data_IF_618069673958
#
_entry.id   IF_618069673958
#
_cell.length_a   1.000
_cell.length_b   1.000
_cell.length_c   1.000
_cell.angle_alpha   90.00
_cell.angle_beta   90.00
_cell.angle_gamma   90.00
#
_symmetry.space_group_name_H-M   'P 1'
#
loop_
_entity.id
_entity.type
_entity.pdbx_description
1 polymer ?
#
# COMPACT_ATOMS: atom_id res chain seq x y z
N UNK A 1 6.38 7.08 20.17
CA UNK A 1 6.11 5.94 19.26
C UNK A 1 4.79 6.10 18.51
N UNK A 2 4.57 7.27 17.91
CA UNK A 2 3.34 7.51 17.18
C UNK A 2 3.54 8.54 16.06
N UNK A 3 2.43 8.90 15.44
CA UNK A 3 2.42 9.86 14.35
C UNK A 3 1.07 10.56 14.34
N UNK A 4 0.51 10.80 13.15
CA UNK A 4 -0.78 11.48 13.06
C UNK A 4 -1.82 10.81 13.97
N UNK A 5 -2.04 9.53 13.68
CA UNK A 5 -3.04 8.69 14.33
C UNK A 5 -3.22 9.01 15.81
N UNK A 6 -2.15 9.34 16.49
CA UNK A 6 -2.24 9.62 17.92
C UNK A 6 -3.27 10.69 18.22
N UNK A 7 -3.14 11.83 17.55
CA UNK A 7 -4.05 12.96 17.59
C UNK A 7 -5.17 12.86 16.56
N UNK A 8 -5.07 11.83 15.70
CA UNK A 8 -6.02 11.63 14.61
C UNK A 8 -7.33 11.04 15.09
N UNK A 9 -7.52 11.09 16.39
CA UNK A 9 -8.59 10.51 17.18
C UNK A 9 -8.33 9.09 17.70
N UNK A 10 -7.04 8.75 17.67
CA UNK A 10 -6.53 7.46 18.02
C UNK A 10 -7.14 6.66 19.15
N UNK A 11 -7.16 5.38 18.83
CA UNK A 11 -7.58 4.28 19.69
C UNK A 11 -6.37 3.35 19.76
N UNK A 12 -6.21 2.65 20.88
CA UNK A 12 -5.09 1.76 21.08
C UNK A 12 -5.51 0.29 21.00
N UNK A 13 -4.73 -0.49 20.28
CA UNK A 13 -4.97 -1.94 20.17
C UNK A 13 -3.67 -2.70 20.44
N UNK A 14 -2.57 -1.96 20.65
CA UNK A 14 -1.29 -2.60 20.94
C UNK A 14 -0.27 -2.30 19.88
N UNK A 15 -0.04 -3.26 19.01
CA UNK A 15 0.90 -3.06 17.92
C UNK A 15 0.17 -2.44 16.74
N UNK A 16 -0.69 -1.46 17.06
CA UNK A 16 -1.47 -0.74 16.08
C UNK A 16 -1.86 0.61 16.67
N UNK A 17 -2.15 1.53 15.80
CA UNK A 17 -2.67 2.83 16.19
C UNK A 17 -3.93 3.03 15.35
N UNK A 18 -5.07 3.25 16.01
CA UNK A 18 -6.34 3.29 15.28
C UNK A 18 -7.16 4.55 15.44
N UNK A 19 -7.81 4.95 14.35
CA UNK A 19 -8.68 6.08 14.34
C UNK A 19 -10.03 5.60 13.84
N UNK A 20 -10.99 5.46 14.76
CA UNK A 20 -12.33 5.03 14.38
C UNK A 20 -13.38 6.02 14.84
N UNK A 21 -14.02 6.60 13.85
CA UNK A 21 -15.07 7.57 14.04
C UNK A 21 -15.96 7.50 12.81
N UNK A 22 -17.24 7.60 13.04
CA UNK A 22 -18.20 7.50 11.96
C UNK A 22 -19.23 8.63 11.98
N UNK A 23 -19.60 9.15 10.82
CA UNK A 23 -20.60 10.22 10.78
C UNK A 23 -21.98 9.68 10.42
N UNK A 24 -23.02 10.52 10.52
CA UNK A 24 -24.39 10.11 10.22
C UNK A 24 -24.63 9.76 8.75
N UNK A 25 -23.83 8.84 8.19
CA UNK A 25 -23.94 8.46 6.79
C UNK A 25 -22.67 7.85 6.28
N UNK A 26 -21.70 7.65 7.15
CA UNK A 26 -20.45 7.04 6.76
C UNK A 26 -19.62 6.62 7.97
N UNK A 27 -18.50 5.97 7.68
CA UNK A 27 -17.60 5.47 8.73
C UNK A 27 -16.10 5.46 8.33
N UNK A 28 -15.25 5.65 9.36
CA UNK A 28 -13.78 5.66 9.21
C UNK A 28 -13.14 4.90 10.39
N UNK A 29 -12.36 3.84 10.05
CA UNK A 29 -11.52 3.08 11.00
C UNK A 29 -10.16 2.92 10.35
N UNK A 30 -9.14 3.59 10.87
CA UNK A 30 -7.82 3.51 10.25
C UNK A 30 -6.67 3.33 11.22
N UNK A 31 -5.74 2.44 10.82
CA UNK A 31 -4.65 2.06 11.70
C UNK A 31 -3.23 2.24 11.16
N UNK A 32 -2.40 2.73 12.08
CA UNK A 32 -0.99 2.98 11.86
C UNK A 32 -0.06 2.33 12.94
N UNK A 33 0.78 1.32 12.57
CA UNK A 33 1.78 0.69 13.49
C UNK A 33 2.58 1.79 14.24
N UNK A 34 3.18 1.53 15.43
CA UNK A 34 3.78 2.67 16.17
C UNK A 34 4.56 3.55 15.21
N UNK A 35 5.61 3.13 14.47
CA UNK A 35 6.27 4.24 13.76
C UNK A 35 6.38 4.28 12.26
N UNK A 36 5.47 5.01 11.67
CA UNK A 36 5.54 5.21 10.27
C UNK A 36 5.82 6.67 10.03
N UNK A 37 7.09 6.95 9.68
CA UNK A 37 7.60 8.28 9.45
C UNK A 37 6.54 9.32 9.17
N UNK A 38 6.27 9.51 7.91
CA UNK A 38 5.28 10.47 7.54
C UNK A 38 3.99 9.79 7.12
N UNK A 39 3.38 8.99 8.02
CA UNK A 39 2.06 8.39 7.73
C UNK A 39 1.16 9.50 7.28
N UNK A 40 1.56 10.67 7.71
CA UNK A 40 0.88 11.89 7.29
C UNK A 40 0.59 11.60 5.81
N UNK A 41 1.37 10.72 5.21
CA UNK A 41 1.21 10.40 3.81
C UNK A 41 -0.10 9.67 3.54
N UNK A 42 -0.42 8.63 4.32
CA UNK A 42 -1.67 7.89 4.15
C UNK A 42 -2.81 8.66 4.69
N UNK A 43 -2.63 9.01 5.92
CA UNK A 43 -3.61 9.66 6.71
C UNK A 43 -3.93 11.08 6.34
N UNK A 44 -2.92 11.70 5.74
CA UNK A 44 -3.19 12.92 4.99
C UNK A 44 -3.98 12.34 3.80
N UNK A 45 -3.45 11.22 3.26
CA UNK A 45 -4.05 10.58 2.11
C UNK A 45 -5.47 10.13 2.39
N UNK A 46 -5.76 9.63 3.60
CA UNK A 46 -7.11 9.20 3.91
C UNK A 46 -8.00 10.43 3.72
N UNK A 47 -7.61 11.56 4.34
CA UNK A 47 -8.44 12.79 4.19
C UNK A 47 -8.86 12.74 2.69
N UNK A 48 -7.83 12.35 1.96
CA UNK A 48 -7.86 12.14 0.52
C UNK A 48 -8.47 10.84 0.03
N UNK A 49 -8.25 9.74 0.76
CA UNK A 49 -8.64 8.46 0.25
C UNK A 49 -10.09 8.08 0.24
N UNK A 50 -10.58 8.27 1.48
CA UNK A 50 -11.94 8.05 1.88
C UNK A 50 -12.80 9.19 1.42
N UNK A 51 -12.31 10.45 1.50
CA UNK A 51 -13.15 11.51 1.03
C UNK A 51 -13.47 11.20 -0.40
N UNK A 52 -12.45 10.82 -1.18
CA UNK A 52 -12.68 10.46 -2.58
C UNK A 52 -13.74 9.33 -2.71
N UNK A 53 -13.68 8.28 -1.89
CA UNK A 53 -14.66 7.17 -1.99
C UNK A 53 -16.06 7.60 -1.56
N UNK A 54 -16.14 8.23 -0.40
CA UNK A 54 -17.40 8.80 0.08
C UNK A 54 -17.77 9.87 -0.94
N UNK A 55 -16.71 10.35 -1.55
CA UNK A 55 -16.79 11.45 -2.47
C UNK A 55 -17.72 11.23 -3.63
N UNK A 56 -17.69 9.96 -4.09
CA UNK A 56 -18.63 9.47 -5.09
C UNK A 56 -20.01 9.22 -4.45
N UNK A 57 -20.11 8.43 -3.34
CA UNK A 57 -21.38 8.14 -2.58
C UNK A 57 -22.03 9.40 -2.07
N UNK A 58 -21.46 10.54 -2.27
CA UNK A 58 -22.18 11.73 -1.93
C UNK A 58 -23.29 11.95 -3.02
N UNK A 59 -23.34 11.04 -4.04
CA UNK A 59 -24.33 11.16 -5.15
C UNK A 59 -25.27 9.94 -5.31
N UNK A 60 -24.69 8.75 -5.55
CA UNK A 60 -25.52 7.55 -5.83
C UNK A 60 -24.79 6.20 -5.74
N UNK A 61 -24.13 5.83 -4.68
CA UNK A 61 -23.46 4.52 -4.69
C UNK A 61 -24.25 3.48 -3.88
N UNK A 62 -24.15 2.15 -4.19
CA UNK A 62 -24.82 1.11 -3.40
C UNK A 62 -24.23 1.27 -2.03
N UNK A 63 -24.68 2.22 -1.25
CA UNK A 63 -24.02 2.28 0.01
C UNK A 63 -24.70 1.40 1.06
N UNK A 64 -23.99 0.37 1.56
CA UNK A 64 -24.70 -0.63 2.39
C UNK A 64 -25.81 0.04 3.11
N UNK A 65 -25.49 1.07 3.88
CA UNK A 65 -26.47 1.90 4.48
C UNK A 65 -25.86 3.31 4.34
N UNK A 66 -24.68 3.54 5.01
CA UNK A 66 -23.91 4.81 4.99
C UNK A 66 -22.53 4.62 4.35
N UNK A 67 -21.42 4.68 5.06
CA UNK A 67 -20.15 4.43 4.39
C UNK A 67 -19.05 4.14 5.39
N UNK A 68 -17.99 3.47 4.92
CA UNK A 68 -16.94 3.05 5.82
C UNK A 68 -15.56 2.94 5.15
N UNK A 69 -14.53 3.06 5.97
CA UNK A 69 -13.14 2.92 5.56
C UNK A 69 -12.44 2.04 6.57
N UNK A 70 -11.86 0.95 6.04
CA UNK A 70 -11.01 0.03 6.79
C UNK A 70 -9.61 0.29 6.25
N UNK A 71 -8.67 0.70 7.10
CA UNK A 71 -7.31 0.92 6.60
C UNK A 71 -6.15 0.65 7.57
N UNK A 72 -5.11 -0.10 7.15
CA UNK A 72 -4.01 -0.35 8.08
C UNK A 72 -2.62 -0.71 7.49
N UNK A 73 -1.48 -0.10 7.88
CA UNK A 73 -0.25 -0.42 7.11
C UNK A 73 0.85 -1.12 7.86
N UNK A 74 1.77 -1.74 7.05
CA UNK A 74 2.84 -2.51 7.62
C UNK A 74 4.28 -1.99 7.39
N UNK A 75 5.23 -1.45 8.14
CA UNK A 75 6.42 -0.95 7.39
C UNK A 75 7.57 -1.96 7.14
N UNK A 76 8.29 -1.59 6.05
CA UNK A 76 9.46 -2.30 5.51
C UNK A 76 10.66 -1.37 5.50
N UNK A 77 11.85 -1.90 5.24
CA UNK A 77 13.03 -1.05 5.24
C UNK A 77 14.14 -1.47 4.27
N UNK A 78 14.86 -0.49 3.68
CA UNK A 78 15.88 -0.79 2.70
C UNK A 78 17.15 -0.95 3.49
N UNK A 79 18.15 -1.56 2.89
CA UNK A 79 19.44 -1.67 3.56
C UNK A 79 20.53 -1.04 2.70
N UNK A 80 21.00 0.12 3.14
CA UNK A 80 22.05 0.85 2.46
C UNK A 80 23.18 1.17 3.44
N UNK A 81 24.47 1.16 3.01
CA UNK A 81 25.56 1.48 3.90
C UNK A 81 24.98 2.16 5.14
N UNK A 82 24.78 3.50 5.21
CA UNK A 82 24.06 4.00 6.36
C UNK A 82 22.59 3.61 6.16
N UNK A 83 22.01 2.91 7.14
CA UNK A 83 20.60 2.47 7.06
C UNK A 83 20.17 2.30 5.59
N UNK A 84 18.90 2.53 5.27
CA UNK A 84 18.46 2.36 3.89
C UNK A 84 17.23 3.17 3.55
N UNK A 85 16.08 2.51 3.48
CA UNK A 85 14.83 3.22 3.15
C UNK A 85 13.60 2.59 3.83
N UNK A 86 12.52 3.35 3.99
CA UNK A 86 11.33 2.83 4.67
C UNK A 86 10.08 2.96 3.81
N UNK A 87 9.27 1.91 3.74
CA UNK A 87 8.05 1.97 2.97
C UNK A 87 6.91 1.19 3.62
N UNK A 88 5.75 1.81 3.78
CA UNK A 88 4.68 1.12 4.53
C UNK A 88 3.38 0.93 3.78
N UNK A 89 2.93 -0.33 3.67
CA UNK A 89 1.75 -0.60 2.84
C UNK A 89 0.44 -0.86 3.57
N UNK A 90 -0.47 0.09 3.45
CA UNK A 90 -1.75 0.04 4.16
C UNK A 90 -2.80 -0.83 3.45
N UNK A 91 -3.59 -1.43 4.33
CA UNK A 91 -4.75 -2.22 3.92
C UNK A 91 -5.88 -1.27 4.02
N UNK A 92 -6.16 -0.67 2.88
CA UNK A 92 -7.25 0.22 2.77
C UNK A 92 -8.06 0.08 1.53
N UNK A 93 -9.19 -0.36 2.02
CA UNK A 93 -10.36 -0.76 1.31
C UNK A 93 -11.53 -0.14 1.95
N UNK A 94 -12.33 0.51 1.19
CA UNK A 94 -13.50 1.06 1.73
C UNK A 94 -14.59 1.04 0.71
N UNK A 95 -15.76 1.08 1.27
CA UNK A 95 -16.96 0.95 0.52
C UNK A 95 -17.96 1.92 1.00
N UNK A 96 -18.76 2.41 0.11
CA UNK A 96 -19.75 3.37 0.50
C UNK A 96 -21.00 2.67 0.98
N UNK A 97 -21.13 2.72 2.32
CA UNK A 97 -22.24 2.16 3.09
C UNK A 97 -22.20 0.69 3.30
N UNK A 98 -21.11 0.06 2.90
CA UNK A 98 -20.88 -1.41 3.00
C UNK A 98 -20.79 -1.92 1.57
N UNK A 99 -21.77 -1.53 0.78
CA UNK A 99 -21.97 -2.12 -0.55
C UNK A 99 -21.18 -1.58 -1.72
N UNK A 100 -20.94 -0.27 -1.85
CA UNK A 100 -20.12 0.17 -2.99
C UNK A 100 -18.73 -0.46 -2.84
N UNK A 101 -18.42 -1.48 -3.69
CA UNK A 101 -17.15 -2.27 -3.65
C UNK A 101 -15.86 -1.46 -3.74
N UNK A 102 -15.25 -0.85 -2.73
CA UNK A 102 -14.05 -0.13 -3.13
C UNK A 102 -12.75 -0.46 -2.38
N UNK A 103 -11.74 -0.95 -3.11
CA UNK A 103 -10.57 -1.46 -2.41
C UNK A 103 -9.21 -1.13 -2.93
N UNK A 104 -8.32 -0.71 -2.09
CA UNK A 104 -6.97 -0.55 -2.54
C UNK A 104 -5.99 -0.63 -1.41
N UNK A 105 -4.82 -1.10 -1.74
CA UNK A 105 -3.83 -1.22 -0.72
C UNK A 105 -2.67 -0.24 -0.95
N UNK A 106 -2.33 0.71 -0.08
CA UNK A 106 -1.29 1.67 -0.50
C UNK A 106 -0.07 1.72 0.38
N UNK A 107 1.07 1.72 -0.29
CA UNK A 107 2.36 1.80 0.36
C UNK A 107 3.13 2.97 -0.18
N UNK A 108 4.12 3.41 0.56
CA UNK A 108 4.92 4.55 0.14
C UNK A 108 6.37 4.39 0.53
N UNK A 109 7.23 5.07 -0.23
CA UNK A 109 8.66 5.06 -0.01
C UNK A 109 9.13 6.37 0.63
N UNK A 110 9.90 6.24 1.69
CA UNK A 110 10.43 7.39 2.40
C UNK A 110 11.91 7.16 2.67
N UNK A 111 12.70 8.24 2.69
CA UNK A 111 14.13 8.06 2.89
C UNK A 111 14.41 7.71 4.36
N UNK A 112 15.15 6.62 4.50
CA UNK A 112 15.55 6.09 5.82
C UNK A 112 16.71 6.81 6.50
N UNK A 113 17.68 7.28 5.72
CA UNK A 113 18.86 7.92 6.29
C UNK A 113 18.63 9.34 6.71
N UNK A 114 17.76 10.04 6.00
CA UNK A 114 17.50 11.43 6.30
C UNK A 114 16.12 11.66 6.91
N UNK A 115 15.33 10.60 7.19
CA UNK A 115 13.99 10.85 7.74
C UNK A 115 13.30 11.80 6.78
N UNK A 116 13.05 11.38 5.54
CA UNK A 116 12.39 12.24 4.57
C UNK A 116 11.66 11.38 3.52
N UNK A 117 10.33 11.57 3.33
CA UNK A 117 9.57 10.81 2.32
C UNK A 117 9.79 11.41 0.94
N UNK A 118 9.48 10.69 -0.16
CA UNK A 118 9.65 11.28 -1.48
C UNK A 118 8.28 11.56 -2.15
N UNK A 119 8.16 12.60 -2.97
CA UNK A 119 6.87 12.90 -3.60
C UNK A 119 6.90 12.63 -5.12
N UNK A 120 5.75 12.81 -5.79
CA UNK A 120 5.66 12.63 -7.25
C UNK A 120 6.72 13.53 -7.87
N UNK A 121 7.34 14.47 -7.20
CA UNK A 121 8.30 15.24 -7.96
C UNK A 121 9.42 14.30 -8.42
N UNK A 122 9.90 13.53 -7.46
CA UNK A 122 10.97 12.58 -7.67
C UNK A 122 10.62 11.18 -7.21
N UNK A 123 9.35 10.92 -7.02
CA UNK A 123 8.92 9.59 -6.67
C UNK A 123 8.60 8.74 -7.92
N UNK A 124 7.88 9.38 -8.84
CA UNK A 124 7.61 8.83 -10.17
C UNK A 124 8.83 9.26 -10.91
N UNK A 125 9.37 8.29 -11.63
CA UNK A 125 10.27 8.53 -12.74
C UNK A 125 9.40 8.04 -13.88
N UNK A 126 9.36 8.60 -15.07
CA UNK A 126 8.59 8.02 -16.17
C UNK A 126 9.59 7.24 -17.04
N UNK A 127 10.72 6.96 -16.39
CA UNK A 127 11.80 6.08 -16.81
C UNK A 127 11.31 4.68 -16.35
N UNK A 128 9.98 4.60 -16.27
CA UNK A 128 9.23 3.45 -15.78
C UNK A 128 9.14 2.26 -16.74
N UNK A 129 9.67 1.13 -16.27
CA UNK A 129 9.68 -0.12 -17.03
C UNK A 129 9.17 -1.27 -16.16
N UNK A 130 8.96 -2.47 -16.76
CA UNK A 130 8.46 -3.66 -16.04
C UNK A 130 8.89 -3.73 -14.58
N UNK A 131 8.22 -4.60 -13.81
CA UNK A 131 8.54 -4.75 -12.39
C UNK A 131 8.51 -6.23 -11.91
N UNK A 132 9.08 -7.15 -12.72
CA UNK A 132 9.22 -8.61 -12.45
C UNK A 132 10.20 -8.92 -11.32
N UNK A 133 10.79 -7.91 -10.70
CA UNK A 133 11.86 -8.12 -9.71
C UNK A 133 11.52 -8.98 -8.48
N UNK A 134 10.26 -9.09 -8.09
CA UNK A 134 9.90 -9.95 -6.95
C UNK A 134 9.70 -11.36 -7.50
N UNK A 135 9.13 -11.34 -8.68
CA UNK A 135 8.79 -12.51 -9.48
C UNK A 135 9.90 -13.56 -9.50
N UNK A 136 11.19 -13.18 -9.54
CA UNK A 136 12.26 -14.16 -9.64
C UNK A 136 12.20 -15.26 -8.60
N UNK A 137 12.01 -14.91 -7.33
CA UNK A 137 11.94 -15.93 -6.29
C UNK A 137 10.72 -16.79 -6.52
N UNK A 138 9.59 -16.14 -6.76
CA UNK A 138 8.33 -16.85 -6.90
C UNK A 138 8.52 -18.05 -7.83
N UNK A 139 9.13 -17.77 -8.98
CA UNK A 139 9.59 -18.84 -9.89
C UNK A 139 10.84 -19.44 -9.24
N UNK A 140 11.75 -18.62 -8.79
CA UNK A 140 12.98 -19.17 -8.19
C UNK A 140 12.66 -20.32 -7.22
N UNK A 141 11.71 -20.10 -6.31
CA UNK A 141 11.25 -21.18 -5.41
C UNK A 141 10.62 -22.27 -6.30
N UNK A 142 9.93 -21.77 -7.33
CA UNK A 142 9.29 -22.71 -8.26
C UNK A 142 10.46 -23.62 -8.66
N UNK A 143 11.57 -23.00 -9.07
CA UNK A 143 12.80 -23.71 -9.48
C UNK A 143 13.23 -24.74 -8.43
N UNK A 144 12.82 -24.45 -7.20
CA UNK A 144 12.98 -25.44 -6.13
C UNK A 144 11.88 -26.49 -6.38
N UNK A 145 10.67 -25.94 -6.47
CA UNK A 145 9.43 -26.73 -6.54
C UNK A 145 9.41 -27.81 -7.63
N UNK A 146 9.76 -27.43 -8.86
CA UNK A 146 9.86 -28.33 -10.03
C UNK A 146 11.33 -28.33 -10.46
N UNK A 147 12.26 -27.96 -9.59
CA UNK A 147 13.65 -27.93 -10.04
C UNK A 147 13.88 -26.90 -11.15
N UNK A 148 12.77 -26.23 -11.52
CA UNK A 148 12.75 -25.24 -12.59
C UNK A 148 11.84 -24.04 -12.35
N UNK A 149 12.03 -23.00 -13.16
CA UNK A 149 11.22 -21.81 -13.09
C UNK A 149 10.31 -21.78 -14.32
N UNK A 150 9.08 -21.33 -14.13
CA UNK A 150 8.09 -21.45 -15.19
C UNK A 150 7.71 -20.16 -15.99
N UNK A 151 6.39 -19.94 -15.98
CA UNK A 151 5.66 -18.77 -16.44
C UNK A 151 4.69 -18.64 -15.30
N UNK A 152 4.66 -17.40 -14.85
CA UNK A 152 3.69 -16.88 -13.92
C UNK A 152 3.14 -15.61 -14.55
N UNK A 153 1.84 -15.38 -14.56
CA UNK A 153 1.34 -14.14 -15.15
C UNK A 153 1.46 -13.02 -14.12
N UNK A 154 1.72 -11.77 -14.54
CA UNK A 154 1.89 -10.66 -13.58
C UNK A 154 0.62 -10.40 -12.77
N UNK A 155 -0.52 -10.27 -13.40
CA UNK A 155 -1.79 -10.18 -12.67
C UNK A 155 -2.16 -11.59 -12.23
N UNK A 156 -1.39 -12.57 -12.67
CA UNK A 156 -1.54 -13.93 -12.16
C UNK A 156 -0.37 -14.12 -11.16
N UNK A 157 0.49 -13.12 -10.89
CA UNK A 157 1.53 -13.38 -9.90
C UNK A 157 2.84 -12.59 -10.01
N UNK A 158 2.87 -11.47 -10.74
CA UNK A 158 4.11 -10.68 -10.83
C UNK A 158 4.70 -10.58 -9.44
N UNK A 159 3.87 -10.18 -8.51
CA UNK A 159 4.30 -9.97 -7.16
C UNK A 159 3.40 -10.53 -6.13
N UNK A 160 3.96 -10.78 -4.93
CA UNK A 160 3.14 -11.32 -3.89
C UNK A 160 1.93 -10.45 -3.67
N UNK A 161 0.84 -11.13 -3.79
CA UNK A 161 -0.47 -10.69 -3.43
C UNK A 161 -0.48 -10.84 -1.94
N UNK A 162 0.59 -11.47 -1.46
CA UNK A 162 0.79 -11.54 -0.03
C UNK A 162 1.11 -10.11 0.47
N UNK A 163 1.62 -9.22 -0.44
CA UNK A 163 1.96 -7.84 -0.07
C UNK A 163 0.72 -6.92 -0.11
N UNK A 164 0.43 -6.36 -1.31
CA UNK A 164 -0.71 -5.47 -1.59
C UNK A 164 -0.29 -4.02 -1.86
N UNK A 165 0.92 -3.55 -1.55
CA UNK A 165 1.21 -2.14 -1.93
C UNK A 165 2.68 -1.77 -2.11
N UNK A 166 2.89 -0.65 -2.85
CA UNK A 166 4.21 -0.07 -3.14
C UNK A 166 5.16 -0.30 -1.99
N UNK A 167 5.67 -1.51 -1.88
CA UNK A 167 6.53 -1.88 -0.77
C UNK A 167 8.01 -2.00 -1.09
N UNK A 168 8.74 -0.89 -1.10
CA UNK A 168 10.13 -0.97 -1.52
C UNK A 168 11.07 -1.30 -0.37
N UNK A 169 11.65 -2.50 -0.51
CA UNK A 169 12.62 -3.05 0.42
C UNK A 169 14.00 -2.98 -0.20
N UNK A 170 15.00 -3.44 0.53
CA UNK A 170 16.37 -3.45 0.02
C UNK A 170 16.47 -4.30 -1.26
N UNK A 171 15.48 -5.15 -1.50
CA UNK A 171 15.50 -6.02 -2.68
C UNK A 171 14.77 -5.39 -3.87
N UNK A 172 13.97 -4.37 -3.63
CA UNK A 172 13.25 -3.74 -4.73
C UNK A 172 12.19 -2.76 -4.28
N UNK A 173 11.21 -2.52 -5.15
CA UNK A 173 10.11 -1.60 -4.88
C UNK A 173 8.90 -2.20 -5.51
N UNK A 174 8.12 -2.88 -4.72
CA UNK A 174 6.96 -3.54 -5.26
C UNK A 174 5.77 -2.60 -5.33
N UNK A 175 5.32 -2.35 -6.56
CA UNK A 175 4.23 -1.41 -6.82
C UNK A 175 2.94 -2.16 -7.11
N UNK A 176 1.86 -1.70 -6.51
CA UNK A 176 0.57 -2.35 -6.67
C UNK A 176 -0.50 -1.55 -7.42
N UNK A 177 -1.27 -2.30 -8.19
CA UNK A 177 -2.46 -1.81 -8.91
C UNK A 177 -3.56 -2.85 -8.74
N UNK A 178 -4.85 -2.49 -8.77
CA UNK A 178 -5.91 -3.52 -8.55
C UNK A 178 -6.58 -4.00 -9.88
N UNK A 179 -6.20 -5.22 -10.40
CA UNK A 179 -6.72 -5.80 -11.65
C UNK A 179 -7.75 -6.96 -11.55
N UNK A 180 -7.32 -8.26 -11.65
CA UNK A 180 -8.32 -9.35 -11.64
C UNK A 180 -7.95 -10.67 -10.97
N UNK A 181 -6.67 -11.03 -10.87
CA UNK A 181 -6.29 -12.36 -10.38
C UNK A 181 -4.90 -12.32 -9.80
N UNK A 182 -4.44 -11.28 -9.20
CA UNK A 182 -3.21 -11.38 -8.45
C UNK A 182 -3.64 -10.75 -7.15
N UNK A 183 -4.94 -11.05 -6.90
CA UNK A 183 -5.75 -10.61 -5.79
C UNK A 183 -6.80 -9.66 -6.37
N UNK A 184 -7.77 -10.25 -7.12
CA UNK A 184 -8.83 -9.54 -7.84
C UNK A 184 -9.40 -8.32 -7.14
N UNK A 185 -10.37 -7.67 -7.82
CA UNK A 185 -11.05 -6.51 -7.29
C UNK A 185 -11.70 -6.82 -5.95
N UNK A 186 -11.74 -8.11 -5.61
CA UNK A 186 -12.30 -8.51 -4.33
C UNK A 186 -11.18 -8.63 -3.32
N UNK A 187 -9.99 -9.04 -3.77
CA UNK A 187 -8.87 -9.21 -2.86
C UNK A 187 -8.05 -7.93 -2.68
N UNK A 188 -8.26 -6.97 -3.57
CA UNK A 188 -7.53 -5.72 -3.50
C UNK A 188 -6.71 -5.46 -4.77
N UNK A 189 -5.49 -4.90 -4.64
CA UNK A 189 -4.62 -4.60 -5.78
C UNK A 189 -3.50 -5.63 -6.07
N UNK A 190 -3.10 -5.69 -7.36
CA UNK A 190 -2.00 -6.52 -7.85
C UNK A 190 -0.74 -5.69 -7.65
N UNK A 191 0.44 -6.31 -7.83
CA UNK A 191 1.70 -5.58 -7.72
C UNK A 191 2.82 -6.17 -8.52
N UNK A 192 3.65 -5.21 -8.93
CA UNK A 192 4.79 -5.45 -9.77
C UNK A 192 6.06 -4.79 -9.21
N UNK A 193 7.06 -5.57 -8.88
CA UNK A 193 8.24 -5.06 -8.20
C UNK A 193 9.33 -4.27 -8.90
N UNK A 194 9.75 -3.04 -8.64
CA UNK A 194 10.72 -2.43 -9.57
C UNK A 194 12.17 -2.48 -9.08
N UNK A 195 13.13 -2.52 -10.04
CA UNK A 195 14.56 -2.61 -9.73
C UNK A 195 15.07 -1.64 -8.64
N UNK A 196 15.68 -2.31 -7.69
CA UNK A 196 16.15 -1.67 -6.45
C UNK A 196 17.29 -0.63 -6.60
N UNK A 197 18.36 -1.05 -7.29
CA UNK A 197 19.46 -0.16 -7.71
C UNK A 197 19.04 0.52 -9.02
N UNK A 198 18.14 -0.13 -9.74
CA UNK A 198 17.76 0.43 -11.03
C UNK A 198 16.70 1.52 -10.92
N UNK A 199 15.56 1.24 -10.30
CA UNK A 199 14.51 2.24 -10.28
C UNK A 199 14.66 3.34 -9.25
N UNK A 200 15.41 3.14 -8.16
CA UNK A 200 15.47 4.27 -7.22
C UNK A 200 16.17 5.47 -7.88
N UNK A 201 17.38 5.25 -8.40
CA UNK A 201 18.07 6.31 -9.13
C UNK A 201 17.15 6.73 -10.29
N UNK A 202 16.29 5.79 -10.66
CA UNK A 202 15.28 5.92 -11.71
C UNK A 202 13.98 6.45 -11.12
N UNK A 203 14.02 7.04 -9.95
CA UNK A 203 12.88 7.66 -9.33
C UNK A 203 12.76 9.05 -9.95
N UNK A 204 11.61 9.65 -9.82
CA UNK A 204 11.45 11.01 -10.36
C UNK A 204 11.44 11.04 -11.88
#
# INVERSE_FOLDING_TARGET
>A
PKTYCEELKGTDTGQACQIQMSDPAYNINISLPSYYPDQKSLENYIAQTRDKFLSAATSSTPREAPYELNITSATYQSAIPPRGTQAVVLKVYQNAGGTHPTTTYKAFDWDQAYRKPITYDTLWQADTDPLPVVFPIVQGELSKQTGQQVSIAPNAGLDPVNYQNFAVTNDGVIFFFNPGELLPEAAGPTQVLVPRSAIDSMLA
#
